data_IF_958169534220
#
_entry.id   IF_958169534220
#
_cell.length_a   1.000
_cell.length_b   1.000
_cell.length_c   1.000
_cell.angle_alpha   90.00
_cell.angle_beta   90.00
_cell.angle_gamma   90.00
#
_symmetry.space_group_name_H-M   'P 1'
#
loop_
_entity.id
_entity.type
_entity.pdbx_description
1 polymer ?
#
# COMPACT_ATOMS: atom_id res chain seq x y z
N UNK A 1 25.58 0.06 48.83
CA UNK A 1 25.31 -0.76 48.14
C UNK A 1 25.14 -0.95 46.87
N UNK A 2 25.71 -1.69 46.29
CA UNK A 2 25.70 -0.99 44.64
C UNK A 2 25.19 -2.40 43.72
N UNK A 3 24.30 -2.49 43.17
CA UNK A 3 23.77 -3.29 42.49
C UNK A 3 24.74 -3.89 41.31
N UNK A 4 25.22 -5.45 41.41
CA UNK A 4 25.58 -6.13 40.69
C UNK A 4 24.56 -6.73 39.74
N UNK A 5 25.31 -6.65 38.27
CA UNK A 5 24.89 -7.57 37.57
C UNK A 5 23.34 -7.10 36.65
N UNK A 6 23.56 -6.69 35.39
CA UNK A 6 22.85 -6.62 34.28
C UNK A 6 23.35 -7.21 33.23
N UNK A 7 23.96 -8.37 32.95
CA UNK A 7 24.33 -9.25 31.86
C UNK A 7 23.44 -8.75 30.44
N UNK A 8 23.12 -7.90 29.81
CA UNK A 8 22.40 -7.69 28.56
C UNK A 8 23.06 -8.31 27.58
N UNK A 9 23.00 -9.23 27.12
CA UNK A 9 22.82 -10.41 26.18
C UNK A 9 22.21 -9.96 25.22
N UNK A 10 22.37 -9.01 24.33
CA UNK A 10 22.24 -8.59 23.14
C UNK A 10 22.63 -9.30 21.76
N UNK A 11 21.97 -10.39 21.71
CA UNK A 11 21.76 -11.21 21.01
C UNK A 11 21.95 -10.54 19.40
N UNK A 12 22.49 -11.03 18.83
CA UNK A 12 22.66 -10.41 16.87
C UNK A 12 21.19 -10.77 16.43
N UNK A 13 20.46 -9.75 16.44
CA UNK A 13 18.96 -10.15 15.18
C UNK A 13 19.72 -9.81 14.51
N UNK A 14 20.49 -10.56 13.23
CA UNK A 14 20.68 -9.67 12.35
C UNK A 14 19.00 -9.96 11.09
N UNK A 15 18.13 -8.72 11.56
CA UNK A 15 16.91 -8.47 10.77
C UNK A 15 17.30 -8.47 9.29
N UNK A 16 17.49 -9.44 8.36
CA UNK A 16 17.74 -8.82 7.31
C UNK A 16 15.93 -8.11 6.71
N UNK A 17 16.16 -6.93 6.62
CA UNK A 17 14.58 -5.81 6.06
C UNK A 17 14.68 -6.75 4.58
N UNK A 18 13.58 -7.30 4.53
CA UNK A 18 12.98 -8.13 3.20
C UNK A 18 13.48 -6.68 2.29
N UNK A 19 13.93 -6.60 1.37
CA UNK A 19 13.62 -5.96 0.07
C UNK A 19 12.39 -4.86 0.13
N UNK A 20 12.19 -3.97 0.10
CA UNK A 20 10.78 -3.35 -0.12
C UNK A 20 10.50 -3.25 -1.68
N UNK A 21 9.64 -4.61 -1.80
CA UNK A 21 9.54 -4.60 -3.48
C UNK A 21 8.10 -3.67 -3.74
N UNK A 22 8.70 -2.92 -4.58
CA UNK A 22 7.29 -1.52 -4.84
C UNK A 22 6.36 -2.41 -5.46
N UNK A 23 4.99 -2.23 -4.87
CA UNK A 23 3.57 -2.87 -5.01
C UNK A 23 3.69 -2.72 -6.56
N UNK A 24 3.87 -1.60 -7.34
CA UNK A 24 3.58 -1.53 -8.78
C UNK A 24 4.94 -2.85 -9.76
N UNK A 25 6.01 -3.41 -9.56
CA UNK A 25 6.68 -4.60 -9.42
C UNK A 25 5.72 -5.86 -8.89
N UNK A 26 5.10 -5.83 -8.22
CA UNK A 26 3.92 -7.15 -7.97
C UNK A 26 2.87 -6.90 -8.90
N UNK A 27 2.31 -6.06 -9.81
CA UNK A 27 1.56 -5.76 -10.74
C UNK A 27 0.49 -4.93 -9.74
N UNK A 28 0.57 -4.38 -8.70
CA UNK A 28 -0.51 -3.33 -7.68
C UNK A 28 -0.23 -2.43 -7.84
N UNK A 29 -1.72 -1.63 -8.19
CA UNK A 29 -1.67 -0.71 -8.89
C UNK A 29 -2.65 0.18 -7.69
N UNK A 30 -2.46 1.02 -6.76
CA UNK A 30 -3.01 2.46 -5.91
C UNK A 30 -3.44 3.42 -6.87
N UNK A 31 -4.91 3.40 -6.81
CA UNK A 31 -5.50 5.00 -7.33
C UNK A 31 -5.78 6.06 -6.11
N UNK A 32 -5.48 7.00 -6.34
CA UNK A 32 -5.91 8.28 -5.61
C UNK A 32 -6.38 9.03 -6.59
N UNK A 33 -7.71 9.87 -6.03
CA UNK A 33 -8.52 10.88 -6.82
C UNK A 33 -8.20 12.50 -6.17
N UNK A 34 -8.12 13.02 -6.38
CA UNK A 34 -8.07 14.99 -6.29
C UNK A 34 -9.48 15.29 -6.61
N UNK A 35 -10.28 14.63 -7.29
CA UNK A 35 -11.42 15.83 -8.06
C UNK A 35 -12.56 13.82 -7.67
N UNK A 36 -13.39 14.24 -7.09
CA UNK A 36 -13.78 13.21 -5.79
C UNK A 36 -14.24 12.12 -6.58
N UNK A 37 -14.87 12.06 -7.42
CA UNK A 37 -15.21 10.69 -8.21
C UNK A 37 -15.10 10.44 -9.94
N UNK A 38 -14.90 11.60 -10.81
CA UNK A 38 -14.54 11.68 -12.29
C UNK A 38 -13.59 10.92 -12.22
N UNK A 39 -12.25 11.34 -11.65
CA UNK A 39 -10.63 11.26 -11.67
C UNK A 39 -10.31 9.92 -11.38
N UNK A 40 -10.97 9.82 -10.48
CA UNK A 40 -10.70 8.49 -9.99
C UNK A 40 -11.22 6.84 -10.70
N UNK A 41 -12.56 7.39 -11.17
CA UNK A 41 -13.31 6.71 -11.96
C UNK A 41 -12.79 6.25 -12.87
N UNK A 42 -12.35 7.48 -13.84
CA UNK A 42 -11.81 7.45 -15.37
C UNK A 42 -10.38 6.27 -15.24
N UNK A 43 -9.29 6.53 -14.23
CA UNK A 43 -7.99 5.68 -14.00
C UNK A 43 -8.66 4.28 -13.83
N UNK A 44 -9.58 4.43 -13.15
CA UNK A 44 -10.06 3.08 -12.51
C UNK A 44 -10.46 2.21 -13.81
N UNK A 45 -11.58 3.04 -14.93
CA UNK A 45 -12.12 2.22 -15.84
C UNK A 45 -11.24 1.88 -16.88
N UNK A 46 -10.18 3.07 -17.01
CA UNK A 46 -8.76 2.70 -17.67
C UNK A 46 -7.71 1.30 -17.56
N UNK A 47 -7.99 1.35 -16.21
CA UNK A 47 -7.00 0.16 -16.46
C UNK A 47 -7.48 -1.11 -16.19
N UNK A 48 -9.32 -1.24 -15.70
CA UNK A 48 -9.74 -2.36 -16.36
C UNK A 48 -9.79 -2.95 -18.16
N UNK A 49 -10.07 -1.99 -18.49
CA UNK A 49 -10.24 -2.01 -20.05
C UNK A 49 -8.81 -2.40 -20.74
N UNK A 50 -7.29 -2.06 -19.73
CA UNK A 50 -5.93 -2.45 -20.02
C UNK A 50 -5.84 -4.24 -19.82
N UNK A 51 -7.08 -4.86 -18.73
CA UNK A 51 -6.73 -6.50 -18.37
C UNK A 51 -6.41 -6.13 -16.62
N UNK A 52 -6.40 -4.85 -15.89
CA UNK A 52 -6.43 -5.13 -14.66
C UNK A 52 -7.41 -5.29 -13.92
N UNK A 53 -7.23 -5.88 -12.72
CA UNK A 53 -8.42 -6.77 -12.03
C UNK A 53 -8.79 -5.60 -10.81
N UNK A 54 -9.83 -5.22 -10.43
CA UNK A 54 -9.73 -4.23 -9.02
C UNK A 54 -10.34 -5.63 -8.16
N UNK A 55 -9.32 -5.31 -6.73
CA UNK A 55 -9.29 -6.36 -5.86
C UNK A 55 -9.59 -5.37 -4.98
N UNK A 56 -9.98 -4.06 -4.47
CA UNK A 56 -10.62 -3.62 -3.05
C UNK A 56 -10.70 -2.40 -3.52
N UNK A 57 -11.71 -1.71 -2.87
CA UNK A 57 -12.03 -0.50 -3.19
C UNK A 57 -12.06 0.06 -1.01
N UNK A 58 -11.80 0.76 -0.84
CA UNK A 58 -11.71 1.27 0.49
C UNK A 58 -11.95 3.21 0.64
N UNK A 59 -12.26 3.75 1.76
CA UNK A 59 -12.04 4.93 1.96
C UNK A 59 -11.42 5.24 2.74
N UNK A 60 -10.23 6.00 2.48
CA UNK A 60 -9.17 6.31 3.57
C UNK A 60 -9.95 7.90 4.13
N UNK A 61 -10.07 7.39 5.57
CA UNK A 61 -10.10 8.84 6.78
C UNK A 61 -8.85 8.82 6.78
N UNK A 62 -8.88 10.76 7.01
CA UNK A 62 -7.27 10.98 7.32
C UNK A 62 -7.54 12.32 7.95
N UNK A 63 -6.51 13.10 8.50
CA UNK A 63 -6.54 14.58 9.43
C UNK A 63 -5.64 15.32 8.68
N UNK A 64 -6.06 16.32 7.82
CA UNK A 64 -4.97 17.21 7.74
C UNK A 64 -5.54 18.58 7.31
N UNK A 65 -4.88 19.94 7.87
CA UNK A 65 -5.13 20.99 8.20
C UNK A 65 -6.39 21.20 9.09
N UNK A 66 -6.39 20.56 10.61
CA UNK A 66 -7.22 20.70 11.28
C UNK A 66 -8.87 20.01 10.84
N UNK A 67 -8.67 19.21 9.43
CA UNK A 67 -10.10 18.79 9.07
C UNK A 67 -9.98 17.20 8.84
N UNK A 68 -11.20 16.85 9.36
CA UNK A 68 -11.22 15.03 8.68
C UNK A 68 -11.74 15.20 7.37
N UNK A 69 -10.53 14.24 6.55
CA UNK A 69 -11.08 13.80 5.04
C UNK A 69 -11.35 13.14 4.64
N UNK A 70 -12.00 12.80 3.77
CA UNK A 70 -11.87 11.53 3.36
C UNK A 70 -11.97 11.17 1.94
N UNK A 71 -11.27 10.49 1.51
CA UNK A 71 -10.37 10.09 -0.08
C UNK A 71 -11.01 8.54 -0.32
N UNK A 72 -11.88 8.20 -1.61
CA UNK A 72 -12.00 6.58 -2.29
C UNK A 72 -11.08 6.18 -2.71
N UNK A 73 -10.38 5.30 -2.43
CA UNK A 73 -9.34 4.52 -2.78
C UNK A 73 -9.82 3.36 -3.47
N UNK A 74 -8.99 2.92 -4.91
CA UNK A 74 -9.00 1.63 -5.24
C UNK A 74 -7.60 1.08 -5.50
N UNK A 75 -7.56 -0.37 -5.05
CA UNK A 75 -6.57 -1.30 -5.26
C UNK A 75 -6.90 -2.30 -6.08
N UNK A 76 -5.74 -2.36 -7.82
CA UNK A 76 -5.85 -3.04 -9.01
C UNK A 76 -4.86 -3.67 -8.89
N UNK A 77 -5.23 -4.84 -9.43
CA UNK A 77 -4.04 -6.56 -9.90
C UNK A 77 -4.10 -6.46 -11.23
N UNK A 78 -3.03 -6.61 -11.56
CA UNK A 78 -2.70 -6.94 -13.21
C UNK A 78 -2.49 -8.45 -13.00
N UNK A 79 -3.09 -9.59 -14.02
CA UNK A 79 -2.64 -11.31 -13.70
C UNK A 79 -1.57 -11.32 -14.41
N UNK A 80 -1.09 -11.65 -13.77
CA UNK A 80 0.74 -12.39 -14.54
C UNK A 80 -0.10 -13.48 -15.91
N UNK A 81 0.86 -12.79 -16.73
CA UNK A 81 0.45 -13.89 -18.01
C UNK A 81 0.67 -15.23 -17.81
N UNK A 82 -0.06 -16.38 -17.56
CA UNK A 82 0.08 -17.28 -17.56
C UNK A 82 1.25 -18.08 -18.85
N UNK A 83 2.13 -17.96 -18.66
CA UNK A 83 3.45 -18.61 -18.88
C UNK A 83 2.59 -20.26 -19.79
N UNK A 84 1.97 -20.06 -20.67
CA UNK A 84 1.76 -20.60 -21.93
C UNK A 84 2.85 -21.73 -21.99
#
# INVERSE_FOLDING_TARGET
MTPKNAKRVASNVNFKIPAVTPLWQLGIKEITGHNIESAGREVVNKLLKEGWILLHIYTLVYHEDGIWRERPMAILGKPKKKRS
#
